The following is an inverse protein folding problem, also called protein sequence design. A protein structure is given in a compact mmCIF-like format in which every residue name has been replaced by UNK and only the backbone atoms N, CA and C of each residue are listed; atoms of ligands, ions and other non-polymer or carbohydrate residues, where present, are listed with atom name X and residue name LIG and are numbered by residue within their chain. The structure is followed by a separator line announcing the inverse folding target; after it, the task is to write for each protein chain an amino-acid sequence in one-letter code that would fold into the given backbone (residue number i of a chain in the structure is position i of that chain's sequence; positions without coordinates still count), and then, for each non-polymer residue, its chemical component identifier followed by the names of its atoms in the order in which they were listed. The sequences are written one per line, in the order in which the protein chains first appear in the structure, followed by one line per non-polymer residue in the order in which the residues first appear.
data_IF_855875432339
#
_entry.id   IF_855875432339
#
_cell.length_a   1.000
_cell.length_b   1.000
_cell.length_c   1.000
_cell.angle_alpha   90.00
_cell.angle_beta   90.00
_cell.angle_gamma   90.00
#
_symmetry.space_group_name_H-M   'P 1'
#
loop_
_entity.id
_entity.type
_entity.pdbx_description
1 polymer ?
#
# COMPACT_ATOMS: atom_id res chain seq x y z
N UNK A 1 -4.62 27.39 58.66
CA UNK A 1 -4.73 28.79 59.31
C UNK A 1 -3.79 29.19 58.82
N UNK A 2 -3.45 29.62 56.81
CA UNK A 2 -4.57 30.87 56.66
C UNK A 2 -3.35 32.28 56.70
N UNK A 3 -3.43 32.62 55.21
CA UNK A 3 -2.41 33.76 54.69
C UNK A 3 -1.84 35.05 55.00
N UNK A 4 -0.81 35.22 54.50
CA UNK A 4 -1.67 36.07 52.91
C UNK A 4 -0.73 36.06 52.18
N UNK A 5 -1.61 36.45 50.86
CA UNK A 5 -0.85 36.61 49.43
C UNK A 5 -1.77 38.20 48.91
N UNK A 6 -0.33 38.83 48.75
CA UNK A 6 -1.12 40.48 48.18
C UNK A 6 -1.55 40.35 47.11
N UNK A 7 -2.54 40.84 46.58
CA UNK A 7 -3.32 41.45 45.50
C UNK A 7 -2.66 43.05 45.29
N UNK A 8 -2.19 43.29 44.37
CA UNK A 8 -2.56 44.32 43.54
C UNK A 8 -1.94 44.33 41.77
N UNK A 9 -3.05 44.74 41.29
CA UNK A 9 -2.81 44.93 40.31
C UNK A 9 -4.52 45.24 39.12
N UNK A 10 -5.32 45.92 40.09
CA UNK A 10 -6.70 46.42 39.35
C UNK A 10 -6.24 47.16 37.66
N UNK A 11 -7.20 46.60 36.64
CA UNK A 11 -7.41 47.19 35.38
C UNK A 11 -8.36 47.26 34.74
N UNK A 12 -8.94 47.91 33.75
CA UNK A 12 -10.50 48.23 34.37
C UNK A 12 -11.54 47.58 32.28
N UNK A 13 -12.45 47.02 32.85
CA UNK A 13 -13.45 46.91 31.98
C UNK A 13 -13.04 47.69 31.08
N UNK A 14 -12.55 47.47 29.69
CA UNK A 14 -12.80 47.58 28.13
C UNK A 14 -13.88 47.42 27.87
N UNK A 15 -14.97 48.28 28.03
CA UNK A 15 -16.19 47.91 26.43
C UNK A 15 -15.88 48.11 25.38
N UNK A 16 -16.60 47.17 24.37
CA UNK A 16 -16.36 47.11 22.98
C UNK A 16 -17.48 47.75 22.66
N UNK A 17 -17.09 48.18 21.80
CA UNK A 17 -18.46 48.88 20.89
C UNK A 17 -19.01 48.08 20.06
N UNK A 18 -20.42 47.59 19.72
CA UNK A 18 -20.56 46.69 19.37
C UNK A 18 -20.76 47.39 17.91
N UNK A 19 -19.82 47.20 16.67
CA UNK A 19 -20.55 48.01 15.85
C UNK A 19 -20.95 46.81 14.71
N UNK A 20 -22.28 47.04 14.26
CA UNK A 20 -22.89 46.45 13.30
C UNK A 20 -22.99 46.74 11.84
N UNK A 21 -22.19 46.26 10.95
CA UNK A 21 -22.09 45.85 10.11
C UNK A 21 -22.63 44.99 9.24
N UNK A 22 -24.16 45.62 8.66
CA UNK A 22 -24.34 45.25 7.61
C UNK A 22 -24.01 45.70 5.89
N UNK A 23 -22.98 45.14 5.70
CA UNK A 23 -23.72 45.30 4.33
C UNK A 23 -23.78 44.46 3.23
N UNK A 24 -24.92 44.40 2.79
CA UNK A 24 -25.18 43.62 1.60
C UNK A 24 -24.43 43.95 0.17
N UNK A 25 -23.62 43.18 -0.37
CA UNK A 25 -22.62 43.49 -1.57
C UNK A 25 -22.69 42.37 -2.07
N UNK A 26 -23.97 42.56 -3.12
CA UNK A 26 -23.93 41.35 -4.50
C UNK A 26 -22.45 41.32 -5.04
N UNK A 27 -22.32 40.14 -5.15
CA UNK A 27 -20.84 40.09 -5.89
C UNK A 27 -21.78 39.04 -6.63
N UNK A 28 -22.12 39.32 -7.86
CA UNK A 28 -21.87 38.35 -8.95
C UNK A 28 -21.28 37.27 -9.77
N UNK A 29 -21.00 35.75 -9.41
CA UNK A 29 -20.25 34.62 -9.54
C UNK A 29 -20.09 34.74 -11.33
N UNK A 30 -19.06 35.01 -12.12
CA UNK A 30 -18.74 34.74 -13.49
C UNK A 30 -18.67 33.42 -13.37
N UNK A 31 -19.95 32.48 -13.83
CA UNK A 31 -20.00 31.27 -14.05
C UNK A 31 -19.16 31.16 -14.90
N UNK A 32 -17.74 30.77 -14.61
CA UNK A 32 -17.23 29.44 -16.10
C UNK A 32 -18.05 28.71 -16.79
N UNK A 33 -18.63 28.97 -17.86
CA UNK A 33 -19.51 27.92 -18.82
C UNK A 33 -18.37 26.63 -18.76
N UNK A 34 -19.17 25.79 -18.31
CA UNK A 34 -18.39 24.41 -18.97
C UNK A 34 -19.20 23.96 -20.11
N UNK A 35 -18.87 23.56 -21.13
CA UNK A 35 -19.69 23.21 -22.06
C UNK A 35 -20.73 21.95 -21.86
N UNK A 36 -22.34 22.23 -21.45
CA UNK A 36 -23.20 21.26 -20.76
C UNK A 36 -22.49 20.01 -22.68
N UNK A 37 -22.55 19.27 -22.05
CA UNK A 37 -22.10 17.51 -23.36
C UNK A 37 -23.55 17.45 -23.35
N UNK A 38 -24.28 17.28 -24.63
CA UNK A 38 -25.15 17.17 -24.91
C UNK A 38 -25.93 15.42 -24.79
N UNK A 39 -27.23 16.09 -23.53
CA UNK A 39 -27.77 14.32 -23.38
C UNK A 39 -28.03 14.11 -24.55
N UNK A 40 -27.17 12.89 -25.42
CA UNK A 40 -27.55 12.55 -26.28
C UNK A 40 -28.76 10.88 -25.76
N UNK A 41 -30.24 11.46 -26.07
CA UNK A 41 -31.20 10.15 -25.80
C UNK A 41 -31.07 9.27 -27.16
N UNK A 42 -30.13 9.22 -27.50
CA UNK A 42 -29.49 7.35 -28.58
C UNK A 42 -30.33 6.66 -28.08
N UNK A 43 -31.31 5.89 -28.27
CA UNK A 43 -31.34 4.34 -27.68
C UNK A 43 -31.23 3.78 -28.77
N UNK A 44 -29.79 3.16 -28.50
CA UNK A 44 -29.32 2.33 -29.63
C UNK A 44 -29.64 1.00 -29.45
N UNK A 45 -30.71 0.68 -29.86
CA UNK A 45 -30.79 -1.10 -29.80
C UNK A 45 -29.86 -1.36 -30.75
N UNK A 46 -28.85 -1.91 -29.97
CA UNK A 46 -27.74 -3.35 -30.55
C UNK A 46 -28.57 -4.45 -30.62
N UNK A 47 -29.13 -4.60 -31.92
CA UNK A 47 -29.81 -5.77 -32.24
C UNK A 47 -28.22 -6.87 -32.67
N UNK A 48 -28.37 -7.42 -31.60
CA UNK A 48 -27.12 -8.63 -31.54
C UNK A 48 -27.69 -10.05 -32.49
N UNK A 49 -27.76 -9.40 -33.62
CA UNK A 49 -27.46 -10.63 -34.63
C UNK A 49 -26.58 -11.50 -33.62
N UNK A 50 -27.66 -12.71 -33.30
CA UNK A 50 -26.73 -13.28 -32.62
C UNK A 50 -26.03 -14.78 -33.60
N UNK A 51 -24.73 -14.34 -34.25
CA UNK A 51 -24.23 -15.63 -34.65
C UNK A 51 -24.24 -16.93 -34.52
N UNK A 52 -25.20 -17.70 -34.90
CA UNK A 52 -25.81 -18.41 -34.57
C UNK A 52 -25.02 -19.60 -33.29
N UNK A 53 -25.73 -19.56 -32.57
CA UNK A 53 -25.14 -19.91 -31.37
C UNK A 53 -25.94 -21.80 -31.76
N UNK A 54 -25.40 -22.81 -31.76
CA UNK A 54 -25.50 -24.23 -32.13
C UNK A 54 -26.01 -24.10 -31.02
N UNK A 55 -27.28 -24.45 -30.36
CA UNK A 55 -27.60 -24.82 -28.98
C UNK A 55 -27.34 -26.20 -29.42
N UNK A 56 -26.00 -26.64 -29.28
CA UNK A 56 -25.62 -27.92 -28.71
C UNK A 56 -26.17 -28.52 -27.49
N UNK A 57 -27.45 -29.07 -26.93
CA UNK A 57 -27.81 -29.78 -25.75
C UNK A 57 -26.77 -30.43 -24.92
N UNK A 58 -25.46 -30.03 -24.93
CA UNK A 58 -24.12 -30.42 -24.16
C UNK A 58 -23.34 -29.40 -23.47
N UNK A 59 -24.11 -28.06 -23.11
CA UNK A 59 -23.70 -26.61 -22.40
C UNK A 59 -23.74 -27.59 -20.45
N UNK A 60 -25.13 -28.09 -20.79
CA UNK A 60 -25.08 -28.32 -19.13
C UNK A 60 -24.70 -29.50 -18.44
N UNK A 61 -24.51 -30.51 -19.09
CA UNK A 61 -23.68 -31.52 -18.53
C UNK A 61 -22.62 -31.28 -17.65
N UNK A 62 -22.32 -31.85 -16.83
CA UNK A 62 -20.96 -31.56 -15.66
C UNK A 62 -19.98 -32.56 -16.41
N UNK A 63 -19.07 -31.44 -16.77
CA UNK A 63 -18.01 -32.35 -17.19
C UNK A 63 -16.93 -33.34 -16.34
N UNK A 64 -17.48 -33.25 -15.24
CA UNK A 64 -16.93 -34.73 -14.44
C UNK A 64 -17.46 -35.64 -14.48
N UNK A 65 -18.88 -35.62 -14.93
CA UNK A 65 -20.05 -36.64 -15.17
C UNK A 65 -19.90 -37.87 -16.72
N UNK A 66 -19.62 -36.63 -17.52
CA UNK A 66 -19.03 -37.09 -18.72
C UNK A 66 -17.57 -37.77 -18.90
N UNK A 67 -16.69 -37.11 -18.06
CA UNK A 67 -15.56 -38.02 -18.32
C UNK A 67 -15.35 -39.16 -17.10
N UNK A 68 -16.71 -39.32 -15.95
CA UNK A 68 -17.03 -40.53 -15.28
C UNK A 68 -15.68 -40.48 -14.21
N UNK A 69 -15.73 -39.53 -13.66
CA UNK A 69 -14.66 -38.80 -12.86
C UNK A 69 -15.40 -38.24 -11.38
N UNK A 70 -14.87 -38.74 -10.21
CA UNK A 70 -15.47 -37.76 -9.00
C UNK A 70 -14.73 -36.28 -8.81
N UNK A 71 -15.15 -35.48 -8.36
CA UNK A 71 -14.76 -34.10 -8.82
C UNK A 71 -13.30 -33.73 -7.64
N UNK A 72 -13.04 -34.93 -6.61
CA UNK A 72 -12.02 -34.91 -5.83
C UNK A 72 -11.00 -36.06 -6.09
N UNK A 73 -11.37 -36.36 -7.21
CA UNK A 73 -10.31 -37.27 -8.10
C UNK A 73 -9.04 -36.30 -8.26
N UNK A 74 -7.64 -36.96 -8.22
CA UNK A 74 -6.45 -36.27 -8.86
C UNK A 74 -6.02 -36.00 -10.32
N UNK A 75 -5.41 -35.41 -10.54
CA UNK A 75 -5.19 -35.13 -11.99
C UNK A 75 -5.01 -36.55 -12.79
N UNK A 76 -3.88 -37.18 -12.20
CA UNK A 76 -3.37 -38.23 -13.10
C UNK A 76 -5.05 -39.35 -13.36
N UNK A 77 -5.64 -39.19 -11.95
CA UNK A 77 -6.68 -40.45 -12.47
C UNK A 77 -7.64 -39.49 -13.98
N UNK A 78 -7.83 -38.50 -13.97
CA UNK A 78 -8.58 -37.89 -14.51
C UNK A 78 -7.87 -37.43 -15.88
N UNK A 79 -6.80 -37.44 -16.26
CA UNK A 79 -5.82 -37.90 -17.50
C UNK A 79 -5.87 -39.09 -17.90
N UNK A 80 -5.84 -40.06 -17.28
CA UNK A 80 -5.81 -41.83 -17.59
C UNK A 80 -7.67 -42.35 -17.59
N UNK A 81 -8.11 -41.59 -17.20
CA UNK A 81 -9.45 -42.09 -17.82
C UNK A 81 -10.37 -41.17 -18.97
N UNK A 82 -10.12 -40.27 -19.29
CA UNK A 82 -9.22 -39.18 -20.37
C UNK A 82 -9.46 -39.85 -21.34
N UNK A 83 -7.90 -40.26 -21.57
CA UNK A 83 -7.30 -41.10 -22.40
C UNK A 83 -7.90 -42.55 -22.77
N UNK A 84 -8.47 -43.02 -22.01
CA UNK A 84 -8.79 -44.43 -22.19
C UNK A 84 -10.66 -44.29 -22.76
N UNK A 85 -11.05 -43.63 -22.01
CA UNK A 85 -12.27 -42.42 -23.23
C UNK A 85 -12.31 -42.18 -24.12
N UNK A 86 -11.25 -42.00 -24.79
CA UNK A 86 -10.76 -41.41 -26.03
C UNK A 86 -10.33 -42.18 -26.89
N UNK A 87 -10.13 -43.49 -26.13
CA UNK A 87 -9.43 -44.10 -27.26
C UNK A 87 -10.36 -45.50 -27.62
N UNK A 88 -11.28 -45.42 -26.55
CA UNK A 88 -12.46 -46.52 -26.68
C UNK A 88 -13.44 -45.75 -27.39
N UNK A 89 -13.81 -44.89 -27.89
CA UNK A 89 -14.40 -43.44 -28.90
C UNK A 89 -14.07 -43.56 -29.95
N UNK A 90 -12.58 -43.75 -30.75
CA UNK A 90 -11.75 -43.74 -31.63
C UNK A 90 -12.13 -45.00 -32.04
N UNK A 91 -11.95 -45.88 -31.21
CA UNK A 91 -12.13 -47.64 -31.96
C UNK A 91 -13.74 -47.52 -31.83
N UNK A 92 -14.70 -46.66 -31.57
CA UNK A 92 -15.74 -47.25 -32.17
C UNK A 92 -15.71 -46.27 -33.58
N UNK A 93 -15.32 -45.64 -33.91
CA UNK A 93 -15.57 -44.16 -34.77
C UNK A 93 -16.51 -43.15 -34.31
N UNK A 94 -16.71 -43.25 -33.13
CA UNK A 94 -18.04 -42.07 -32.89
C UNK A 94 -17.22 -40.66 -32.96
N UNK A 95 -17.66 -39.61 -33.70
CA UNK A 95 -15.80 -38.34 -33.69
C UNK A 95 -16.81 -37.57 -32.76
N UNK A 96 -18.50 -37.80 -32.97
CA UNK A 96 -19.20 -37.02 -31.58
C UNK A 96 -19.03 -37.43 -30.14
N UNK A 97 -18.99 -38.64 -29.80
CA UNK A 97 -18.33 -38.65 -28.22
C UNK A 97 -16.82 -38.21 -28.18
N UNK A 98 -16.33 -38.06 -29.21
CA UNK A 98 -14.58 -37.85 -29.25
C UNK A 98 -14.90 -36.20 -28.33
N UNK A 99 -15.35 -35.28 -29.48
CA UNK A 99 -15.30 -34.31 -29.46
C UNK A 99 -15.97 -33.69 -28.20
N UNK A 100 -17.08 -34.24 -27.88
CA UNK A 100 -17.52 -34.48 -26.03
C UNK A 100 -16.98 -34.26 -25.16
N UNK A 101 -15.81 -35.38 -24.99
CA UNK A 101 -14.74 -35.75 -23.95
C UNK A 101 -13.63 -34.71 -24.06
N UNK A 102 -13.33 -34.53 -25.19
CA UNK A 102 -12.38 -32.95 -25.53
C UNK A 102 -12.48 -31.88 -24.58
N UNK A 103 -14.24 -31.75 -25.43
CA UNK A 103 -14.59 -30.58 -24.50
C UNK A 103 -15.10 -30.28 -23.09
N UNK A 104 -15.09 -31.46 -22.33
CA UNK A 104 -15.41 -31.33 -21.13
C UNK A 104 -14.18 -31.81 -20.72
N UNK A 105 -12.93 -32.12 -20.84
CA UNK A 105 -11.56 -32.26 -20.32
C UNK A 105 -10.88 -31.25 -20.33
N UNK A 106 -11.22 -30.13 -21.97
CA UNK A 106 -10.64 -28.74 -21.54
C UNK A 106 -11.35 -27.61 -20.30
N UNK A 107 -12.79 -27.87 -20.53
CA UNK A 107 -13.65 -27.31 -19.24
C UNK A 107 -12.87 -27.38 -17.87
N UNK A 108 -13.06 -28.67 -17.49
CA UNK A 108 -11.97 -29.36 -16.11
C UNK A 108 -10.46 -28.63 -16.09
N UNK A 109 -9.74 -28.59 -17.03
CA UNK A 109 -8.52 -27.86 -17.16
C UNK A 109 -8.80 -26.48 -16.95
N UNK A 110 -9.63 -25.54 -17.81
CA UNK A 110 -9.30 -24.23 -17.31
C UNK A 110 -10.39 -24.14 -16.09
N UNK A 111 -11.37 -24.78 -15.62
CA UNK A 111 -11.79 -24.62 -13.91
C UNK A 111 -10.64 -24.79 -13.82
N UNK A 112 -9.53 -25.65 -13.29
CA UNK A 112 -8.23 -26.20 -12.95
C UNK A 112 -7.52 -24.62 -12.72
N UNK A 113 -7.42 -24.09 -13.86
CA UNK A 113 -6.77 -22.97 -13.82
C UNK A 113 -6.89 -21.86 -13.36
N UNK A 114 -8.20 -21.93 -13.54
CA UNK A 114 -9.27 -20.81 -13.00
C UNK A 114 -9.22 -20.55 -11.20
N UNK A 115 -9.50 -21.43 -10.66
CA UNK A 115 -9.44 -21.87 -9.21
C UNK A 115 -8.06 -21.82 -8.82
N UNK A 116 -7.02 -21.66 -9.13
CA UNK A 116 -5.62 -21.74 -8.87
C UNK A 116 -5.05 -20.23 -8.97
N UNK A 117 -5.82 -19.49 -10.10
CA UNK A 117 -5.80 -18.14 -10.29
C UNK A 117 -6.40 -17.10 -9.49
N UNK A 118 -7.62 -18.46 -8.60
CA UNK A 118 -8.52 -17.31 -7.96
C UNK A 118 -7.66 -17.49 -5.87
N UNK A 119 -7.06 -18.65 -5.93
CA UNK A 119 -6.67 -19.14 -4.70
C UNK A 119 -7.59 -19.99 -3.91
N UNK A 120 -8.52 -20.51 -4.66
CA UNK A 120 -9.48 -21.40 -4.28
C UNK A 120 -9.30 -22.99 -4.62
N UNK A 121 -8.99 -23.65 -2.77
CA UNK A 121 -8.98 -25.13 -3.27
C UNK A 121 -10.26 -25.77 -3.00
N UNK A 122 -9.94 -27.32 -3.29
CA UNK A 122 -10.93 -28.52 -3.13
C UNK A 122 -12.23 -27.86 -2.32
N UNK A 123 -13.23 -27.57 -2.54
CA UNK A 123 -14.59 -27.60 -1.58
C UNK A 123 -14.10 -26.10 -1.38
N UNK A 124 -14.23 -24.78 -2.61
CA UNK A 124 -13.94 -23.29 -2.55
C UNK A 124 -13.74 -22.79 -1.20
N UNK A 125 -12.84 -23.68 -0.39
CA UNK A 125 -11.95 -23.23 0.47
C UNK A 125 -11.09 -21.90 -0.16
N UNK A 126 -11.10 -20.66 0.38
CA UNK A 126 -10.53 -19.65 0.07
C UNK A 126 -9.07 -19.57 0.48
N UNK A 127 -7.79 -19.49 -0.10
CA UNK A 127 -6.82 -19.57 0.48
C UNK A 127 -6.48 -18.11 1.22
N UNK A 128 -5.82 -18.27 2.32
CA UNK A 128 -5.44 -16.66 2.71
C UNK A 128 -4.30 -16.16 1.35
N UNK A 129 -4.82 -14.43 1.19
CA UNK A 129 -3.85 -13.70 0.42
C UNK A 129 -2.54 -13.53 0.38
N UNK A 130 -2.15 -14.09 1.96
CA UNK A 130 -0.50 -14.53 2.02
C UNK A 130 -0.11 -15.53 0.80
N UNK A 131 -0.86 -16.69 1.37
CA UNK A 131 -0.37 -18.29 0.75
C UNK A 131 -0.66 -18.09 -0.87
N UNK A 132 -1.63 -17.00 -1.15
CA UNK A 132 -1.94 -16.99 -2.97
C UNK A 132 -0.98 -16.75 -3.28
N UNK A 133 -0.22 -15.10 -2.41
CA UNK A 133 0.55 -14.10 -3.34
C UNK A 133 2.04 -14.90 -3.30
N UNK A 134 2.79 -15.88 -2.10
CA UNK A 134 3.86 -16.51 -1.47
C UNK A 134 5.19 -16.31 -2.78
N UNK A 135 4.67 -16.45 -4.25
CA UNK A 135 5.45 -16.69 -5.71
C UNK A 135 5.30 -15.59 -5.95
N UNK A 136 4.66 -14.44 -5.30
CA UNK A 136 4.95 -12.93 -5.63
C UNK A 136 6.04 -12.59 -5.20
N UNK A 137 7.11 -12.87 -5.41
CA UNK A 137 8.82 -11.74 -5.36
C UNK A 137 8.71 -10.45 -5.48
N UNK A 138 9.13 -10.00 -4.30
CA UNK A 138 9.35 -8.44 -4.44
C UNK A 138 10.25 -8.09 -5.38
N UNK A 139 10.03 -7.03 -6.70
CA UNK A 139 10.57 -6.74 -7.56
C UNK A 139 12.18 -6.34 -7.13
N UNK A 140 12.37 -5.89 -5.81
CA UNK A 140 13.48 -5.83 -5.19
C UNK A 140 13.54 -6.48 -4.06
N UNK A 141 14.77 -7.25 -3.40
CA UNK A 141 14.70 -8.02 -2.30
C UNK A 141 15.03 -7.11 -0.73
N UNK A 142 15.41 -6.20 -1.22
CA UNK A 142 16.08 -4.85 -0.01
C UNK A 142 15.63 -3.95 0.18
N UNK A 143 14.16 -3.56 -1.23
CA UNK A 143 13.32 -2.65 -0.78
C UNK A 143 12.38 -2.63 0.68
N UNK A 144 12.12 -1.31 0.99
CA UNK A 144 10.85 -1.29 1.86
C UNK A 144 9.56 -1.78 1.34
N UNK A 145 8.89 -2.75 2.46
CA UNK A 145 7.93 -3.75 2.50
C UNK A 145 6.79 -2.98 3.49
N UNK A 146 5.84 -3.38 2.69
CA UNK A 146 4.46 -2.70 3.41
C UNK A 146 4.05 -3.90 4.63
N UNK A 147 4.25 -3.11 5.57
CA UNK A 147 4.03 -4.29 6.66
C UNK A 147 3.85 -2.94 7.99
N UNK A 148 2.19 -2.99 8.11
CA UNK A 148 1.18 -2.07 9.18
C UNK A 148 1.91 -2.76 10.51
N UNK A 149 2.81 -1.48 11.55
CA UNK A 149 2.76 -1.56 12.57
C UNK A 149 1.87 -1.74 14.10
N UNK A 150 1.56 -2.01 14.93
CA UNK A 150 0.22 -1.99 16.13
C UNK A 150 0.07 -0.64 15.83
N UNK A 151 -1.25 -0.75 16.52
CA UNK A 151 -1.77 1.15 16.71
C UNK A 151 -1.00 1.85 17.61
N UNK A 152 -0.45 1.45 18.79
CA UNK A 152 0.18 1.83 19.66
C UNK A 152 1.78 2.39 19.19
N UNK A 153 2.07 2.16 18.45
CA UNK A 153 3.18 1.86 17.48
C UNK A 153 3.31 3.11 16.58
N UNK A 154 1.88 3.62 16.08
CA UNK A 154 2.00 4.28 14.97
C UNK A 154 1.70 5.37 15.70
N UNK A 155 0.72 5.57 17.11
CA UNK A 155 0.81 6.56 18.24
C UNK A 155 2.26 7.42 18.45
N UNK A 156 2.85 6.35 18.69
CA UNK A 156 4.29 7.09 19.50
C UNK A 156 5.07 7.71 18.00
N UNK A 157 5.37 6.66 16.50
CA UNK A 157 5.67 7.21 16.30
C UNK A 157 4.95 9.15 15.76
N UNK A 158 3.76 8.79 15.56
CA UNK A 158 3.06 9.95 14.93
C UNK A 158 3.38 11.24 16.51
N UNK A 159 3.61 10.88 17.43
CA UNK A 159 3.80 11.73 19.04
C UNK A 159 4.78 12.32 19.12
N UNK A 160 6.37 11.24 18.31
CA UNK A 160 7.67 11.85 18.11
C UNK A 160 7.99 12.86 17.04
N UNK A 161 7.11 12.58 16.12
CA UNK A 161 6.94 13.61 14.74
C UNK A 161 6.52 14.68 15.24
N UNK A 162 5.27 14.75 15.53
CA UNK A 162 4.40 15.65 16.22
C UNK A 162 5.25 16.91 17.30
N UNK A 163 6.19 16.07 17.99
CA UNK A 163 6.62 16.83 18.89
C UNK A 163 7.88 17.65 18.43
N UNK A 164 8.56 16.71 17.74
CA UNK A 164 9.48 17.41 16.56
C UNK A 164 9.36 18.56 15.89
N UNK A 165 8.59 18.42 14.94
CA UNK A 165 7.79 19.49 14.20
C UNK A 165 7.14 20.49 14.94
N UNK A 166 6.50 20.37 16.16
CA UNK A 166 6.33 21.21 17.14
C UNK A 166 6.93 22.25 17.66
N UNK A 167 8.09 21.46 17.98
CA UNK A 167 9.72 22.28 18.56
C UNK A 167 10.03 23.03 17.04
N UNK A 168 10.66 22.87 16.08
CA UNK A 168 10.99 23.68 14.91
C UNK A 168 9.93 24.90 15.26
N UNK A 169 9.16 24.79 14.69
CA UNK A 169 7.70 26.15 14.58
C UNK A 169 7.60 26.98 15.84
N UNK A 170 8.35 26.30 16.97
CA UNK A 170 8.38 27.62 18.16
C UNK A 170 9.55 27.92 17.93
N UNK A 171 10.29 27.28 17.61
CA UNK A 171 11.99 27.73 18.05
C UNK A 171 12.30 29.21 16.31
N UNK A 172 12.24 28.57 15.46
CA UNK A 172 12.31 29.37 14.02
C UNK A 172 13.32 29.40 13.91
N UNK A 173 14.43 29.10 14.43
CA UNK A 173 15.58 29.42 14.44
C UNK A 173 16.58 28.41 13.56
N UNK A 174 17.43 29.16 12.69
CA UNK A 174 18.22 28.19 11.34
C UNK A 174 19.07 27.26 12.50
N UNK A 175 18.38 26.64 13.11
CA UNK A 175 19.34 25.51 13.94
C UNK A 175 18.71 23.83 13.55
N UNK A 176 19.62 23.05 12.84
CA UNK A 176 19.12 21.30 12.41
C UNK A 176 19.35 20.79 13.87
N UNK A 177 19.36 20.85 14.68
CA UNK A 177 19.14 20.29 15.99
C UNK A 177 17.93 19.15 16.03
N UNK A 178 16.48 19.67 15.66
CA UNK A 178 15.68 19.24 15.73
C UNK A 178 15.50 17.86 14.97
N UNK A 179 16.01 18.10 14.05
CA UNK A 179 16.14 17.33 12.43
C UNK A 179 17.32 15.73 13.20
N UNK A 180 18.56 16.40 14.15
CA UNK A 180 19.18 15.68 14.18
C UNK A 180 18.88 14.82 15.63
N UNK A 181 18.26 15.02 16.42
CA UNK A 181 16.96 14.35 17.52
C UNK A 181 15.99 13.58 16.91
N UNK A 182 15.61 14.11 16.01
CA UNK A 182 14.55 13.34 15.04
C UNK A 182 14.81 11.90 14.25
N UNK A 183 16.15 12.36 13.96
CA UNK A 183 16.92 11.17 13.38
C UNK A 183 17.01 10.37 14.13
N UNK A 184 17.69 10.52 15.31
CA UNK A 184 18.32 9.55 15.89
C UNK A 184 17.24 8.57 16.74
N UNK A 185 15.71 9.32 16.99
CA UNK A 185 14.63 8.32 17.81
C UNK A 185 13.58 7.89 16.61
N UNK A 186 14.00 8.31 15.31
CA UNK A 186 13.73 7.28 14.00
C UNK A 186 14.33 6.17 14.16
N UNK A 187 15.86 6.19 13.81
CA UNK A 187 16.75 5.01 13.52
C UNK A 187 16.42 4.16 14.64
N UNK A 188 16.45 4.70 15.82
CA UNK A 188 16.31 3.78 17.03
C UNK A 188 14.76 3.05 16.97
N UNK A 189 13.51 3.60 16.64
CA UNK A 189 12.38 2.77 16.57
C UNK A 189 12.06 1.76 14.93
N UNK A 190 12.88 2.46 13.83
CA UNK A 190 13.13 1.74 13.02
C UNK A 190 14.17 0.44 13.03
N UNK A 191 14.88 0.20 13.75
CA UNK A 191 15.84 -0.97 14.35
C UNK A 191 14.88 -1.73 15.13
N UNK A 192 14.18 -1.33 15.79
CA UNK A 192 13.37 -2.08 16.73
C UNK A 192 12.46 -2.98 16.43
N UNK A 193 11.94 -2.17 15.18
CA UNK A 193 10.91 -2.61 14.24
C UNK A 193 11.28 -4.07 13.97
N UNK A 194 12.46 -3.47 12.76
CA UNK A 194 13.03 -4.54 12.36
C UNK A 194 13.79 -6.00 12.89
N UNK A 195 13.99 -5.71 14.72
CA UNK A 195 14.41 -6.66 15.12
C UNK A 195 12.90 -7.63 15.69
N UNK A 196 11.96 -7.41 15.46
CA UNK A 196 10.98 -8.26 15.86
C UNK A 196 10.73 -8.87 14.39
N UNK A 197 10.82 -8.86 13.42
CA UNK A 197 10.61 -9.60 12.01
C UNK A 197 11.42 -10.56 11.75
N UNK A 198 12.86 -10.81 12.46
CA UNK A 198 13.69 -11.73 12.09
C UNK A 198 12.77 -13.12 13.29
N UNK A 199 13.12 -14.45 12.22
CA UNK A 199 13.14 -15.51 12.80
C UNK A 199 13.96 -15.83 14.19
N UNK A 200 13.52 -16.57 15.29
CA UNK A 200 14.15 -16.91 16.50
C UNK A 200 15.27 -17.65 15.84
N UNK A 201 16.63 -17.29 15.31
CA UNK A 201 17.47 -18.31 15.04
C UNK A 201 17.79 -18.97 15.75
N UNK A 202 18.08 -20.58 16.18
CA UNK A 202 18.49 -21.16 16.76
C UNK A 202 20.00 -21.15 17.03
N UNK A 203 20.42 -21.07 18.10
CA UNK A 203 21.82 -20.96 18.17
C UNK A 203 22.83 -22.02 16.99
N UNK A 204 23.34 -21.62 16.16
CA UNK A 204 24.44 -22.66 15.81
C UNK A 204 25.77 -22.74 15.91
N UNK A 205 26.06 -23.30 17.05
CA UNK A 205 27.11 -23.62 18.03
C UNK A 205 27.91 -24.29 17.01
N UNK A 206 28.81 -23.72 16.17
CA UNK A 206 30.09 -23.89 15.78
C UNK A 206 30.88 -24.62 16.97
N UNK A 207 31.83 -25.41 16.89
CA UNK A 207 32.77 -25.83 17.42
C UNK A 207 33.63 -24.64 18.25
N UNK A 208 34.31 -23.58 17.11
CA UNK A 208 34.75 -22.71 17.68
C UNK A 208 34.31 -21.78 18.46
N UNK A 209 33.18 -21.77 19.16
CA UNK A 209 32.30 -20.84 20.49
C UNK A 209 32.02 -19.31 19.86
N UNK A 210 32.39 -19.15 18.59
CA UNK A 210 32.28 -17.86 17.93
C UNK A 210 30.80 -17.53 17.29
N UNK A 211 29.91 -16.75 18.36
CA UNK A 211 28.41 -15.56 17.64
C UNK A 211 29.26 -15.02 16.86
N UNK A 212 29.91 -15.40 15.33
CA UNK A 212 30.83 -14.64 14.61
C UNK A 212 28.98 -13.93 13.57
N UNK A 213 28.35 -14.80 13.46
CA UNK A 213 27.05 -14.08 12.50
C UNK A 213 26.26 -13.63 13.42
N UNK A 214 25.68 -12.91 14.76
CA UNK A 214 24.81 -12.14 15.46
C UNK A 214 25.49 -10.24 15.76
N UNK A 215 26.78 -9.80 15.28
CA UNK A 215 26.84 -9.19 15.24
C UNK A 215 27.00 -8.26 13.54
N UNK A 216 27.19 -9.27 12.94
CA UNK A 216 27.06 -8.79 11.11
C UNK A 216 25.55 -8.38 11.01
N UNK A 217 24.71 -9.26 11.54
CA UNK A 217 23.31 -9.57 11.19
C UNK A 217 22.74 -8.14 11.93
N UNK A 218 23.26 -7.39 13.08
CA UNK A 218 22.65 -5.96 14.03
C UNK A 218 23.61 -5.32 13.25
N UNK A 219 24.72 -5.03 12.90
CA UNK A 219 25.45 -4.24 12.01
C UNK A 219 24.37 -4.02 10.24
N UNK A 220 24.19 -4.98 9.99
CA UNK A 220 23.30 -4.99 8.64
C UNK A 220 21.85 -4.10 8.70
N UNK A 221 20.95 -4.56 10.16
CA UNK A 221 19.91 -3.97 10.82
C UNK A 221 19.93 -2.40 10.65
N UNK A 222 21.50 -2.00 11.41
CA UNK A 222 21.54 -0.68 11.75
C UNK A 222 21.83 -0.07 10.80
N UNK A 223 22.25 -0.27 9.60
CA UNK A 223 22.85 0.40 7.78
C UNK A 223 21.47 0.20 7.28
N UNK A 224 20.61 -0.54 7.62
CA UNK A 224 19.44 -0.26 7.01
C UNK A 224 18.29 0.77 7.84
N UNK A 225 18.43 0.87 8.69
CA UNK A 225 17.66 1.56 9.85
C UNK A 225 18.25 3.27 9.48
N UNK A 226 19.26 3.24 9.32
CA UNK A 226 20.43 4.30 9.19
C UNK A 226 19.93 4.89 7.42
N UNK A 227 20.09 4.12 6.27
CA UNK A 227 20.01 4.32 5.30
C UNK A 227 18.58 4.58 4.92
N UNK A 228 17.50 3.96 5.81
CA UNK A 228 15.90 4.77 5.44
C UNK A 228 15.78 6.06 5.70
N UNK A 229 16.74 6.23 6.62
CA UNK A 229 16.35 7.54 7.37
C UNK A 229 16.75 8.72 6.85
N UNK A 230 18.43 8.12 6.62
CA UNK A 230 19.14 9.27 5.31
C UNK A 230 18.71 9.37 4.24
N UNK A 231 18.20 8.74 3.13
CA UNK A 231 16.94 8.39 2.56
C UNK A 231 15.85 9.67 2.46
N UNK A 232 15.65 9.69 3.61
CA UNK A 232 14.11 10.53 3.47
C UNK A 232 14.50 11.53 3.47
N UNK A 233 15.62 11.67 4.50
CA UNK A 233 16.29 13.25 4.65
C UNK A 233 16.72 13.62 3.10
N UNK A 234 17.32 13.18 2.69
CA UNK A 234 17.70 13.69 1.28
C UNK A 234 16.71 12.99 0.49
N UNK A 235 15.75 12.77 0.43
CA UNK A 235 14.51 12.83 -0.59
C UNK A 235 13.73 13.87 -0.26
N UNK A 236 13.74 14.39 1.09
CA UNK A 236 13.10 15.61 1.21
C UNK A 236 13.96 16.21 0.94
N UNK A 237 15.28 16.79 1.17
CA UNK A 237 16.45 18.01 0.80
C UNK A 237 16.07 17.90 -1.09
N UNK A 238 16.23 17.04 -1.21
CA UNK A 238 16.03 16.89 -3.09
C UNK A 238 14.69 17.42 -3.08
N UNK A 239 13.31 17.09 -2.98
CA UNK A 239 12.19 17.75 -3.06
C UNK A 239 12.42 19.13 -2.93
N UNK A 240 12.96 19.49 -1.53
CA UNK A 240 13.13 21.06 -1.68
C UNK A 240 14.03 21.76 -2.77
N UNK A 241 14.79 21.21 -2.93
CA UNK A 241 15.78 21.88 -4.15
C UNK A 241 15.28 21.85 -5.37
N UNK A 242 14.19 20.56 -6.03
CA UNK A 242 13.46 20.27 -7.31
C UNK A 242 12.46 21.21 -7.14
N UNK A 243 12.17 21.73 -6.08
CA UNK A 243 10.83 22.66 -6.21
C UNK A 243 11.58 24.29 -6.12
N UNK A 244 12.79 24.70 -5.52
CA UNK A 244 13.44 25.25 -6.35
C UNK A 244 13.57 26.16 -7.39
N UNK A 245 14.39 24.87 -8.06
CA UNK A 245 15.02 24.46 -9.29
C UNK A 245 13.79 25.03 -10.26
N UNK A 246 12.80 24.25 -10.27
CA UNK A 246 11.10 24.43 -10.97
C UNK A 246 10.32 25.56 -10.81
N UNK A 247 10.78 26.43 -9.59
CA UNK A 247 10.17 28.06 -9.84
C UNK A 247 11.00 28.44 -10.75
N UNK A 248 12.49 28.61 -10.68
CA UNK A 248 13.54 28.84 -11.39
C UNK A 248 13.88 28.92 -12.81
N UNK A 249 13.16 27.47 -13.81
CA UNK A 249 12.88 27.10 -14.52
C UNK A 249 11.40 27.49 -15.53
N UNK A 250 10.33 27.49 -14.47
CA UNK A 250 9.34 29.09 -15.00
C UNK A 250 9.75 30.48 -15.07
N UNK A 251 10.47 30.64 -14.47
CA UNK A 251 11.35 32.29 -14.89
C UNK A 251 11.00 32.74 -13.96
N UNK A 252 10.23 32.26 -12.44
CA UNK A 252 9.70 32.59 -11.46
C UNK A 252 10.70 33.32 -9.98
N UNK A 253 10.66 34.81 -9.57
CA UNK A 253 11.58 34.95 -8.98
C UNK A 253 11.03 33.77 -7.45
N UNK A 254 12.38 33.12 -6.83
CA UNK A 254 12.29 32.37 -5.24
C UNK A 254 11.65 32.93 -4.26
N UNK A 255 10.03 32.92 -3.69
CA UNK A 255 9.54 33.51 -2.46
C UNK A 255 10.87 33.77 -1.22
N UNK A 256 10.25 34.46 -0.90
CA UNK A 256 11.18 34.83 0.88
C UNK A 256 10.68 33.95 1.62
N UNK A 257 9.41 33.67 1.58
CA UNK A 257 9.11 32.41 2.72
C UNK A 257 9.92 30.93 2.27
N UNK A 258 9.82 30.53 1.49
CA UNK A 258 10.60 29.59 1.04
C UNK A 258 12.10 29.51 1.44
N UNK A 259 13.14 29.98 1.35
CA UNK A 259 14.36 30.50 1.20
C UNK A 259 14.01 30.37 2.82
N UNK A 260 13.36 31.55 3.58
CA UNK A 260 13.64 31.92 5.08
C UNK A 260 13.08 30.39 6.05
N UNK A 261 12.21 29.75 5.76
CA UNK A 261 12.00 28.55 6.47
C UNK A 261 12.40 27.27 5.51
N UNK A 262 13.71 27.37 5.21
CA UNK A 262 14.16 25.78 4.28
C UNK A 262 14.51 24.98 5.47
N UNK A 263 14.55 25.23 6.93
CA UNK A 263 14.71 23.88 7.55
C UNK A 263 13.36 23.60 8.33
N UNK A 264 12.82 24.30 8.58
CA UNK A 264 11.28 24.25 8.90
C UNK A 264 10.19 23.52 8.12
N UNK A 265 10.89 23.47 6.14
CA UNK A 265 10.30 22.69 5.50
C UNK A 265 10.86 21.24 5.24
N UNK A 266 12.10 21.00 5.68
CA UNK A 266 12.66 20.07 5.18
C UNK A 266 12.72 18.89 6.71
N UNK A 267 12.62 19.34 7.43
CA UNK A 267 12.48 18.85 9.17
C UNK A 267 10.98 18.42 9.00
N UNK A 268 9.72 19.10 8.79
CA UNK A 268 8.61 18.42 9.01
C UNK A 268 8.44 17.55 7.73
N UNK A 269 8.68 17.86 6.49
CA UNK A 269 8.70 16.79 5.14
C UNK A 269 9.20 15.81 5.78
N UNK A 270 10.54 15.84 6.41
CA UNK A 270 11.25 14.48 6.96
C UNK A 270 10.36 13.55 8.03
N UNK A 271 9.93 14.36 9.26
CA UNK A 271 9.10 14.10 10.20
C UNK A 271 7.45 13.24 9.82
N UNK A 272 7.00 13.61 8.78
CA UNK A 272 6.23 12.87 7.94
C UNK A 272 6.37 11.79 7.26
N UNK A 273 7.73 11.90 6.26
CA UNK A 273 7.94 10.96 5.72
C UNK A 273 8.45 9.71 6.86
N UNK A 274 8.97 10.00 7.89
CA UNK A 274 9.73 9.00 8.18
C UNK A 274 8.42 8.44 9.57
N UNK A 275 7.25 9.32 9.73
CA UNK A 275 6.67 8.64 10.49
C UNK A 275 5.52 7.71 9.51
N UNK A 276 5.29 7.65 8.15
CA UNK A 276 5.18 6.53 7.10
C UNK A 276 5.82 5.69 7.17
N UNK A 277 7.19 5.96 7.12
CA UNK A 277 7.65 4.68 7.20
C UNK A 277 8.40 4.28 8.31
N UNK A 278 8.11 4.00 8.73
CA UNK A 278 8.47 3.12 10.64
C UNK A 278 6.75 2.98 10.98
N UNK A 279 6.08 3.55 10.67
CA UNK A 279 4.69 2.74 10.71
C UNK A 279 4.22 1.77 9.87
N UNK A 280 4.03 1.73 8.23
CA UNK A 280 3.60 1.23 7.28
C UNK A 280 4.89 0.28 6.28
N UNK A 281 5.81 0.32 7.10
CA UNK A 281 6.98 0.02 5.96
C UNK A 281 7.79 -1.00 6.85
N UNK A 282 8.44 -1.95 6.39
CA UNK A 282 10.13 -2.35 7.11
C UNK A 282 10.74 -2.42 6.02
#
# INVERSE_FOLDING_TARGET
MALAVSNSLHCPRLRLPQRNFRSNVSLSPSFLRFPRTLTWKGRVVCAAASAAGSSSPDSDLNPYEVLGVSPLEGFDAIKAKYKRKRKDAESRGDEATAARLEKAYDKVMMAQLQNRKKGVTFGSFKVSKDVKYADKQPIVPWGPRFTKSSIQDIRINLAISAAFTIWILIQRNAEYKPLQFLSFAFVYRIFEKLKAFEPPVSPTYTEDGEETGRGLQMGKRLLRSLSLVFGCIAAASLAYTGILNLIEFMGGYIPAFLYNNQELLITTSTAIMLHIMASFYR
#
